data_IF_896595377445
#
_entry.id   IF_896595377445
#
_cell.length_a   1.000
_cell.length_b   1.000
_cell.length_c   1.000
_cell.angle_alpha   90.00
_cell.angle_beta   90.00
_cell.angle_gamma   90.00
#
_symmetry.space_group_name_H-M   'P 1'
#
loop_
_entity.id
_entity.type
_entity.pdbx_description
1 polymer ?
#
# COMPACT_ATOMS: atom_id res chain seq x y z
N UNK A 1 -11.16 -10.01 -5.48
CA UNK A 1 -10.19 -9.34 -5.85
C UNK A 1 -9.46 -9.78 -4.84
N UNK A 2 -8.24 -10.13 -5.57
CA UNK A 2 -6.98 -10.10 -4.05
C UNK A 2 -6.01 -8.81 -3.93
N UNK A 3 -5.19 -8.96 -2.69
CA UNK A 3 -4.32 -8.14 -3.03
C UNK A 3 -2.95 -8.87 -1.90
N UNK A 4 -1.79 -7.84 -2.02
CA UNK A 4 -0.56 -8.10 -1.27
C UNK A 4 -0.27 -6.96 -0.65
N UNK A 5 -0.26 -7.30 0.71
CA UNK A 5 0.22 -6.05 1.79
C UNK A 5 2.16 -6.12 1.85
N UNK A 6 2.19 -4.68 1.61
CA UNK A 6 3.86 -4.20 1.54
C UNK A 6 4.29 -3.28 2.58
N UNK A 7 5.54 -3.94 3.39
CA UNK A 7 5.53 -2.95 4.28
C UNK A 7 6.69 -3.22 4.40
N UNK A 8 7.61 -1.93 4.97
CA UNK A 8 8.76 -1.63 4.92
C UNK A 8 8.89 -0.71 6.16
N UNK A 9 10.45 -0.48 6.68
CA UNK A 9 10.69 0.38 7.87
C UNK A 9 10.83 -0.42 9.36
N UNK A 10 9.99 1.16 9.69
CA UNK A 10 9.62 0.89 11.05
C UNK A 10 8.36 0.61 11.03
N UNK A 11 7.76 0.02 12.28
CA UNK A 11 6.39 -0.60 12.61
C UNK A 11 5.57 -1.31 11.18
N UNK A 12 5.94 -2.03 11.29
CA UNK A 12 5.74 -3.37 10.36
C UNK A 12 4.41 -4.03 10.50
N UNK A 13 4.11 -3.97 11.58
CA UNK A 13 3.59 -4.47 11.80
C UNK A 13 2.18 -4.15 12.53
N UNK A 14 2.19 -2.66 12.54
CA UNK A 14 0.96 -1.97 12.21
C UNK A 14 1.05 -1.28 11.03
N UNK A 15 1.74 -1.83 10.32
CA UNK A 15 1.36 -0.94 8.92
C UNK A 15 0.57 -2.29 8.34
N UNK A 16 0.94 -3.87 8.59
CA UNK A 16 0.03 -4.53 8.41
C UNK A 16 -1.07 -4.84 8.95
N UNK A 17 -1.70 -4.84 10.02
CA UNK A 17 -3.03 -4.22 10.93
C UNK A 17 -3.33 -3.67 9.84
N UNK A 18 -3.30 -2.04 10.04
CA UNK A 18 -3.73 -1.19 9.32
C UNK A 18 -4.99 -1.80 7.68
N UNK A 19 -3.59 -2.44 6.88
CA UNK A 19 -3.77 -3.11 5.72
C UNK A 19 -4.59 -3.98 5.98
N UNK A 20 -4.82 -4.89 6.73
CA UNK A 20 -5.39 -6.12 6.64
C UNK A 20 -6.78 -5.98 7.22
N UNK A 21 -7.14 -4.68 8.49
CA UNK A 21 -8.31 -3.88 8.36
C UNK A 21 -9.17 -3.69 7.40
N UNK A 22 -8.77 -3.04 6.72
CA UNK A 22 -8.83 -2.22 5.03
C UNK A 22 -9.45 -3.61 4.39
N UNK A 23 -8.65 -4.26 4.09
CA UNK A 23 -9.27 -5.37 3.66
C UNK A 23 -10.07 -5.89 3.74
N UNK A 24 -10.21 -6.31 4.83
CA UNK A 24 -11.58 -7.00 5.51
C UNK A 24 -12.85 -6.18 5.39
N UNK A 25 -12.75 -4.74 5.91
CA UNK A 25 -13.79 -3.60 5.42
C UNK A 25 -14.25 -3.94 4.14
N UNK A 26 -13.05 -4.00 3.17
CA UNK A 26 -13.46 -4.25 1.77
C UNK A 26 -13.60 -5.49 0.88
N UNK A 27 -13.94 -6.64 1.75
CA UNK A 27 -13.73 -7.49 1.03
C UNK A 27 -12.64 -8.27 0.58
N UNK A 28 -11.27 -7.61 0.31
CA UNK A 28 -10.40 -8.38 -0.46
C UNK A 28 -9.58 -9.36 0.29
N UNK A 29 -9.35 -10.29 -0.34
CA UNK A 29 -8.45 -11.37 0.20
C UNK A 29 -7.22 -10.80 -0.17
N UNK A 30 -6.44 -10.93 1.56
CA UNK A 30 -5.02 -10.78 1.05
C UNK A 30 -4.37 -12.12 1.24
N UNK A 31 -3.13 -12.37 0.10
CA UNK A 31 -2.47 -13.36 -0.74
C UNK A 31 -1.19 -13.86 0.75
N UNK A 32 -0.37 -12.90 0.51
CA UNK A 32 0.84 -12.74 1.87
C UNK A 32 0.98 -11.32 1.87
N UNK A 33 1.88 -11.30 2.97
CA UNK A 33 2.50 -9.62 3.60
C UNK A 33 3.96 -9.67 3.01
N UNK A 34 4.65 -8.77 2.43
CA UNK A 34 5.74 -9.09 2.34
C UNK A 34 6.99 -7.88 2.00
N UNK A 35 7.71 -7.46 2.18
CA UNK A 35 8.79 -6.78 2.53
C UNK A 35 9.97 -6.10 1.14
N UNK A 36 9.83 -7.37 0.29
CA UNK A 36 10.54 -7.55 -1.16
C UNK A 36 9.25 -6.38 -2.20
N UNK A 37 9.64 -5.79 -2.65
CA UNK A 37 8.86 -5.34 -3.86
C UNK A 37 8.37 -5.48 -5.03
N UNK A 38 9.62 -6.72 -5.14
CA UNK A 38 10.25 -7.40 -5.93
C UNK A 38 9.42 -8.20 -6.23
N UNK A 39 8.85 -9.07 -5.17
CA UNK A 39 7.86 -10.55 -4.84
C UNK A 39 5.80 -9.64 -5.21
N UNK A 40 5.73 -8.71 -5.52
CA UNK A 40 4.61 -7.85 -5.65
C UNK A 40 3.91 -8.47 -7.41
N UNK A 41 3.28 -9.41 -7.17
CA UNK A 41 3.00 -10.27 -8.94
C UNK A 41 1.78 -10.65 -8.70
N UNK A 42 1.06 -10.92 -9.76
CA UNK A 42 -0.11 -11.54 -10.00
C UNK A 42 -1.18 -11.40 -8.68
N UNK A 43 -1.78 -10.26 -8.83
CA UNK A 43 -2.59 -9.57 -7.22
C UNK A 43 -3.13 -8.37 -8.45
N UNK A 44 -4.68 -8.02 -7.58
CA UNK A 44 -5.43 -6.96 -8.17
C UNK A 44 -5.38 -5.65 -7.53
N UNK A 45 -4.47 -5.97 -6.24
CA UNK A 45 -4.07 -5.02 -5.99
C UNK A 45 -2.69 -4.68 -4.61
N UNK A 46 -2.31 -3.42 -4.59
CA UNK A 46 -0.93 -3.68 -3.70
C UNK A 46 -1.56 -2.74 -2.82
N UNK A 47 -1.50 -3.24 -1.76
CA UNK A 47 -1.59 -2.42 -0.36
C UNK A 47 -0.53 -1.68 0.45
N UNK A 48 -0.95 -1.10 0.97
CA UNK A 48 0.49 0.01 1.58
C UNK A 48 0.25 0.94 2.76
N UNK A 49 0.74 0.90 3.73
CA UNK A 49 0.23 2.07 4.90
C UNK A 49 0.56 3.37 4.18
N UNK A 50 1.66 3.74 3.49
CA UNK A 50 1.28 5.55 2.89
C UNK A 50 2.43 4.52 1.85
N UNK A 51 2.33 6.21 0.96
CA UNK A 51 3.67 6.10 -1.00
C UNK A 51 4.78 6.19 -0.24
N UNK A 52 5.07 6.75 1.35
CA UNK A 52 6.21 6.98 1.54
C UNK A 52 7.20 5.28 2.04
N UNK A 53 6.50 4.41 2.12
CA UNK A 53 6.85 2.79 2.20
C UNK A 53 7.37 1.99 0.89
N UNK A 54 6.87 2.72 -0.03
CA UNK A 54 7.59 2.51 -1.81
C UNK A 54 9.00 2.62 -1.62
N UNK A 55 9.11 4.40 -1.55
CA UNK A 55 10.28 4.89 -1.26
C UNK A 55 10.43 6.38 -0.97
N UNK A 56 11.72 6.47 -0.86
CA UNK A 56 11.80 7.97 0.01
C UNK A 56 12.44 8.61 -1.10
N UNK A 57 12.89 8.05 -2.19
CA UNK A 57 13.29 8.53 -3.93
C UNK A 57 12.60 8.52 -4.24
N UNK A 58 12.41 10.09 -5.01
CA UNK A 58 11.57 10.06 -5.87
C UNK A 58 11.37 8.86 -7.44
N UNK A 59 12.33 9.16 -8.10
CA UNK A 59 12.79 8.82 -9.10
C UNK A 59 12.18 6.94 -9.27
N UNK A 60 13.00 6.56 -7.68
CA UNK A 60 12.78 5.00 -7.89
C UNK A 60 11.42 5.05 -7.86
N UNK A 61 10.64 5.76 -6.67
CA UNK A 61 9.03 5.55 -6.43
C UNK A 61 8.26 5.59 -7.90
N UNK A 62 8.51 6.53 -8.54
CA UNK A 62 7.65 6.68 -10.13
C UNK A 62 8.72 5.54 -10.64
N UNK A 63 9.56 4.82 -11.02
CA UNK A 63 9.99 3.59 -11.54
C UNK A 63 9.07 2.44 -11.01
N UNK A 64 9.02 1.80 -9.60
CA UNK A 64 8.13 1.26 -9.27
C UNK A 64 7.07 1.23 -9.59
N UNK A 65 6.05 2.44 -9.26
CA UNK A 65 4.72 2.67 -9.89
C UNK A 65 4.45 2.48 -11.29
N UNK A 66 5.49 2.53 -11.93
CA UNK A 66 5.08 2.84 -13.57
C UNK A 66 5.26 0.89 -13.51
N UNK A 67 6.19 -0.09 -13.28
CA UNK A 67 6.35 -1.12 -12.88
C UNK A 67 5.09 -1.76 -12.60
N UNK A 68 4.27 -1.78 -11.22
CA UNK A 68 3.02 -2.19 -10.58
C UNK A 68 2.08 -1.80 -11.97
N UNK A 69 1.88 -0.79 -12.27
CA UNK A 69 0.50 0.22 -13.55
C UNK A 69 0.71 -0.63 -14.37
N UNK A 70 2.06 -1.30 -15.37
CA UNK A 70 2.41 -2.18 -16.39
C UNK A 70 1.85 -3.34 -16.27
N UNK A 71 1.85 -4.30 -14.88
CA UNK A 71 1.57 -4.73 -14.96
C UNK A 71 -0.17 -5.27 -14.03
N UNK A 72 -0.88 -4.25 -14.71
CA UNK A 72 -2.04 -3.82 -14.12
C UNK A 72 -2.43 -4.29 -12.48
N UNK A 73 -1.47 -3.96 -11.51
CA UNK A 73 -2.04 -3.83 -10.31
C UNK A 73 -2.29 -2.04 -9.61
N UNK A 74 -3.31 -2.46 -9.13
CA UNK A 74 -3.28 -0.86 -8.07
C UNK A 74 -3.10 -0.85 -6.93
N UNK A 75 -2.39 0.27 -6.78
CA UNK A 75 -1.70 0.67 -5.57
C UNK A 75 -2.74 1.64 -4.90
N UNK A 76 -3.21 0.87 -3.32
CA UNK A 76 -3.79 1.61 -2.28
C UNK A 76 -2.65 2.10 -1.00
N UNK A 77 -3.08 3.06 -0.58
CA UNK A 77 -2.85 3.64 0.56
C UNK A 77 -3.68 3.65 1.55
N UNK A 78 -3.78 2.45 2.54
CA UNK A 78 -4.46 2.57 3.30
C UNK A 78 -4.56 3.64 5.06
N UNK A 79 -3.46 4.41 4.91
CA UNK A 79 -2.93 4.96 5.75
C UNK A 79 -2.43 4.61 7.21
N UNK A 80 -1.95 5.56 8.04
CA UNK A 80 -1.83 4.94 8.91
C UNK A 80 -1.10 5.98 10.16
N UNK A 81 -1.11 5.73 11.56
CA UNK A 81 -1.12 7.10 12.39
C UNK A 81 0.53 7.37 12.64
N UNK A 82 1.30 6.91 11.33
CA UNK A 82 2.94 7.48 11.54
C UNK A 82 2.74 8.36 10.14
N UNK A 83 1.78 8.49 9.83
CA UNK A 83 0.98 9.58 8.46
C UNK A 83 0.54 10.22 8.81
N UNK A 84 -0.06 11.22 9.84
CA UNK A 84 -1.08 12.20 10.09
C UNK A 84 -1.27 12.24 8.70
N UNK A 85 -0.72 13.30 8.42
CA UNK A 85 -0.99 14.13 7.06
C UNK A 85 -1.21 13.58 5.86
N UNK A 86 -1.10 12.61 5.54
CA UNK A 86 -0.83 11.81 4.54
C UNK A 86 -2.54 11.12 4.83
N UNK A 87 -2.34 10.75 6.16
CA UNK A 87 -4.06 10.59 6.26
C UNK A 87 -4.78 11.66 6.35
N UNK A 88 -4.56 12.45 6.71
CA UNK A 88 -5.40 13.84 6.71
C UNK A 88 -6.17 13.72 5.09
N UNK A 89 -4.76 14.01 4.43
CA UNK A 89 -4.86 14.15 2.88
C UNK A 89 -6.09 13.08 2.00
N UNK A 90 -5.88 12.14 2.59
CA UNK A 90 -6.61 11.02 1.82
C UNK A 90 -8.39 11.33 2.40
N UNK A 91 -8.40 11.68 3.51
CA UNK A 91 -9.57 11.65 4.29
C UNK A 91 -10.60 13.20 3.62
N UNK A 92 -9.50 14.16 3.17
CA UNK A 92 -10.11 15.27 2.76
C UNK A 92 -10.43 14.81 1.36
N UNK A 93 -9.65 14.23 0.46
CA UNK A 93 -10.26 13.53 -0.62
C UNK A 93 -11.32 12.93 -0.96
N UNK A 94 -11.96 11.97 0.19
CA UNK A 94 -12.84 11.12 0.52
C UNK A 94 -14.12 12.32 0.49
N UNK A 95 -14.24 13.29 1.08
CA UNK A 95 -14.74 14.45 1.64
C UNK A 95 -15.30 15.41 0.27
N UNK A 96 -14.86 15.30 -0.80
CA UNK A 96 -14.49 16.34 -1.53
C UNK A 96 -15.84 15.54 -2.67
#
# INVERSE_FOLDING_TARGET
>A
MNAIIYVRGHNQEMQEIFCRLYAKEKGIKVKFVTTDIQAVNNCDILLIASHSRISRDKFKYYEIMNELKAKGIKVVSVGSQDNADEHLSFAMDLLR
#
